data_IF_709877070495
#
_entry.id   IF_709877070495
#
_cell.length_a   1.000
_cell.length_b   1.000
_cell.length_c   1.000
_cell.angle_alpha   90.00
_cell.angle_beta   90.00
_cell.angle_gamma   90.00
#
_symmetry.space_group_name_H-M   'P 1'
#
loop_
_entity.id
_entity.type
_entity.pdbx_description
1 polymer ?
2 non-polymer ?
3 non-polymer ?
4 water ?
#
# COMPACT_ATOMS: atom_id res chain seq x y z
N UNK A 4 -19.13 18.70 7.31
CA UNK A 4 -19.44 17.24 7.23
C UNK A 4 -19.02 16.46 8.48
N UNK A 5 -19.88 15.53 8.89
CA UNK A 5 -19.52 14.57 9.93
C UNK A 5 -19.59 13.19 9.29
N UNK A 6 -18.43 12.55 9.18
CA UNK A 6 -18.37 11.21 8.60
C UNK A 6 -19.07 10.21 9.51
N UNK A 7 -19.91 9.33 8.95
CA UNK A 7 -20.58 8.32 9.75
C UNK A 7 -19.61 7.14 9.99
N UNK A 8 -18.83 7.25 11.05
CA UNK A 8 -17.76 6.26 11.31
C UNK A 8 -18.27 4.84 11.49
N UNK A 9 -19.51 4.69 11.95
CA UNK A 9 -20.14 3.39 12.10
C UNK A 9 -20.53 2.75 10.77
N UNK A 10 -20.46 3.52 9.68
CA UNK A 10 -20.91 3.04 8.37
C UNK A 10 -19.78 2.86 7.36
N UNK A 11 -18.55 3.18 7.76
CA UNK A 11 -17.40 3.14 6.85
C UNK A 11 -16.57 1.92 7.20
N UNK A 12 -16.26 1.05 6.24
CA UNK A 12 -15.42 -0.11 6.52
C UNK A 12 -14.06 0.35 7.05
N UNK A 13 -13.68 -0.20 8.21
CA UNK A 13 -12.61 0.38 9.00
C UNK A 13 -11.22 0.40 8.39
N UNK A 14 -10.90 -0.59 7.56
CA UNK A 14 -9.56 -0.66 6.97
C UNK A 14 -9.29 0.53 6.06
N UNK A 15 -10.36 1.11 5.49
CA UNK A 15 -10.24 2.25 4.59
C UNK A 15 -9.70 3.49 5.30
N UNK A 16 -10.31 3.84 6.43
CA UNK A 16 -10.06 5.12 7.07
C UNK A 16 -9.02 5.00 8.18
N UNK A 17 -9.09 3.92 8.94
CA UNK A 17 -8.29 3.76 10.17
C UNK A 17 -7.15 2.76 9.98
N UNK A 18 -7.45 1.65 9.30
CA UNK A 18 -6.47 0.59 9.09
C UNK A 18 -6.59 -0.45 10.18
N UNK A 19 -6.61 -1.72 9.79
CA UNK A 19 -6.72 -2.79 10.78
C UNK A 19 -5.54 -2.85 11.73
N UNK A 20 -4.33 -2.64 11.21
CA UNK A 20 -3.10 -2.64 12.03
C UNK A 20 -2.97 -3.89 12.88
N UNK A 21 -3.36 -5.03 12.32
CA UNK A 21 -3.25 -6.30 13.03
C UNK A 21 -2.00 -7.05 12.61
N UNK A 22 -1.51 -7.92 13.50
CA UNK A 22 -0.29 -8.68 13.27
C UNK A 22 -0.44 -9.72 12.16
N UNK A 23 -1.66 -10.20 11.95
CA UNK A 23 -1.93 -11.19 10.91
C UNK A 23 -3.06 -10.69 10.04
N UNK A 24 -3.01 -11.02 8.76
CA UNK A 24 -4.10 -10.66 7.88
C UNK A 24 -4.24 -11.69 6.77
N UNK A 25 -5.47 -11.99 6.41
CA UNK A 25 -5.74 -12.94 5.33
C UNK A 25 -6.68 -12.30 4.34
N UNK A 26 -6.39 -12.51 3.06
CA UNK A 26 -7.21 -12.05 1.96
C UNK A 26 -7.80 -13.28 1.28
N UNK A 27 -9.12 -13.43 1.40
CA UNK A 27 -9.80 -14.57 0.81
C UNK A 27 -10.48 -14.11 -0.47
N UNK A 28 -9.91 -14.50 -1.60
CA UNK A 28 -10.44 -14.12 -2.91
C UNK A 28 -11.45 -15.15 -3.36
N UNK A 29 -12.59 -14.68 -3.83
CA UNK A 29 -13.68 -15.61 -4.12
C UNK A 29 -14.41 -15.29 -5.41
N UNK A 30 -15.13 -16.29 -5.91
CA UNK A 30 -16.09 -16.12 -6.98
C UNK A 30 -17.48 -16.45 -6.42
N UNK A 31 -18.50 -15.75 -6.90
CA UNK A 31 -19.89 -16.00 -6.52
C UNK A 31 -20.46 -17.11 -7.41
N UNK A 32 -20.97 -18.17 -6.79
CA UNK A 32 -21.61 -19.28 -7.51
C UNK A 32 -23.12 -19.09 -7.65
N UNK A 33 -23.72 -18.45 -6.66
CA UNK A 33 -25.19 -18.39 -6.51
C UNK A 33 -25.45 -17.02 -5.92
N UNK A 34 -25.89 -16.07 -6.76
CA UNK A 34 -26.07 -14.70 -6.31
C UNK A 34 -27.11 -14.58 -5.21
N UNK A 35 -28.23 -15.27 -5.37
CA UNK A 35 -29.33 -15.16 -4.41
C UNK A 35 -28.90 -15.67 -3.03
N UNK A 36 -28.27 -16.84 -3.00
CA UNK A 36 -27.79 -17.41 -1.74
C UNK A 36 -26.68 -16.57 -1.12
N UNK A 37 -25.79 -16.04 -1.96
CA UNK A 37 -24.76 -15.13 -1.47
C UNK A 37 -25.36 -13.92 -0.76
N UNK A 38 -26.38 -13.32 -1.38
CA UNK A 38 -27.03 -12.12 -0.84
C UNK A 38 -27.73 -12.46 0.48
N UNK A 39 -28.37 -13.62 0.53
CA UNK A 39 -29.02 -14.08 1.75
C UNK A 39 -28.02 -14.21 2.91
N UNK A 40 -26.89 -14.86 2.62
CA UNK A 40 -25.81 -14.98 3.61
C UNK A 40 -25.24 -13.62 3.98
N UNK A 41 -25.08 -12.74 3.01
CA UNK A 41 -24.52 -11.43 3.26
C UNK A 41 -25.34 -10.64 4.29
N UNK A 42 -26.66 -10.73 4.21
CA UNK A 42 -27.52 -9.99 5.12
C UNK A 42 -27.38 -10.42 6.59
N UNK A 43 -27.03 -11.68 6.82
CA UNK A 43 -26.74 -12.12 8.20
C UNK A 43 -25.28 -11.87 8.60
N UNK A 44 -24.38 -11.97 7.62
CA UNK A 44 -22.96 -11.84 7.87
C UNK A 44 -22.53 -10.42 8.22
N UNK A 45 -23.00 -9.45 7.46
CA UNK A 45 -22.53 -8.06 7.59
C UNK A 45 -22.73 -7.49 9.00
N UNK A 46 -23.96 -7.53 9.54
CA UNK A 46 -24.13 -6.89 10.86
C UNK A 46 -23.30 -7.54 11.95
N UNK A 47 -22.97 -8.82 11.79
CA UNK A 47 -22.23 -9.54 12.83
C UNK A 47 -20.73 -9.40 12.71
N UNK A 48 -20.21 -9.23 11.49
CA UNK A 48 -18.77 -9.38 11.26
C UNK A 48 -18.01 -8.21 10.61
N UNK A 49 -18.72 -7.38 9.83
CA UNK A 49 -18.02 -6.32 9.08
C UNK A 49 -17.67 -5.14 9.99
N UNK A 50 -16.38 -4.83 10.06
CA UNK A 50 -15.83 -3.93 11.08
C UNK A 50 -15.76 -2.50 10.60
N UNK A 51 -16.45 -1.62 11.31
CA UNK A 51 -16.46 -0.21 10.97
C UNK A 51 -15.24 0.57 11.48
N UNK A 52 -15.05 1.78 10.96
CA UNK A 52 -14.04 2.70 11.47
C UNK A 52 -14.29 3.01 12.95
N UNK A 53 -15.57 3.11 13.33
CA UNK A 53 -15.92 3.41 14.73
C UNK A 53 -15.42 2.31 15.68
N UNK A 54 -15.56 1.04 15.27
CA UNK A 54 -15.01 -0.07 16.08
C UNK A 54 -13.48 0.00 16.16
N UNK A 55 -12.83 0.33 15.04
CA UNK A 55 -11.37 0.39 15.03
C UNK A 55 -10.77 1.49 15.93
N UNK A 56 -11.51 2.57 16.11
CA UNK A 56 -11.02 3.65 17.00
C UNK A 56 -11.45 3.48 18.44
N UNK A 57 -12.28 2.47 18.71
CA UNK A 57 -12.71 2.16 20.06
C UNK A 57 -11.57 1.54 20.87
N UNK A 58 -11.73 1.54 22.19
CA UNK A 58 -10.80 0.86 23.09
C UNK A 58 -10.76 -0.64 22.73
N UNK A 59 -9.57 -1.27 22.81
CA UNK A 59 -9.43 -2.68 22.45
C UNK A 59 -10.41 -3.63 23.17
N UNK A 60 -10.80 -3.25 24.39
CA UNK A 60 -11.77 -4.03 25.17
C UNK A 60 -13.15 -4.09 24.51
N UNK A 61 -13.42 -3.16 23.59
CA UNK A 61 -14.70 -3.10 22.89
C UNK A 61 -14.63 -3.65 21.45
N UNK A 62 -13.51 -4.27 21.11
CA UNK A 62 -13.27 -4.76 19.75
C UNK A 62 -13.41 -6.28 19.68
N UNK A 63 -13.88 -6.81 18.53
CA UNK A 63 -13.90 -8.25 18.30
C UNK A 63 -12.47 -8.80 18.18
N UNK A 64 -12.32 -10.11 18.20
CA UNK A 64 -11.01 -10.75 18.16
C UNK A 64 -10.40 -10.76 16.76
N UNK A 65 -11.23 -10.47 15.76
CA UNK A 65 -10.76 -10.27 14.39
C UNK A 65 -11.68 -9.28 13.70
N UNK A 66 -11.11 -8.56 12.73
CA UNK A 66 -11.86 -7.60 11.95
C UNK A 66 -12.08 -8.15 10.56
N UNK A 67 -13.23 -7.85 9.96
CA UNK A 67 -13.46 -8.26 8.58
C UNK A 67 -13.98 -7.09 7.74
N UNK A 68 -13.37 -6.91 6.56
CA UNK A 68 -13.90 -6.00 5.54
C UNK A 68 -14.09 -6.79 4.24
N UNK A 69 -14.83 -6.18 3.32
CA UNK A 69 -15.24 -6.90 2.11
C UNK A 69 -15.32 -5.96 0.91
N UNK A 70 -14.62 -6.35 -0.16
CA UNK A 70 -14.66 -5.59 -1.40
C UNK A 70 -15.06 -6.45 -2.57
N UNK A 71 -15.53 -5.80 -3.64
CA UNK A 71 -15.98 -6.49 -4.85
C UNK A 71 -15.24 -5.97 -6.07
N UNK A 72 -14.93 -6.88 -6.99
CA UNK A 72 -14.40 -6.48 -8.27
C UNK A 72 -15.57 -6.10 -9.17
N UNK A 73 -15.27 -5.56 -10.35
CA UNK A 73 -16.33 -5.27 -11.31
C UNK A 73 -17.12 -6.52 -11.69
N UNK A 74 -16.42 -7.62 -11.96
CA UNK A 74 -17.13 -8.83 -12.33
C UNK A 74 -17.96 -9.38 -11.16
N UNK A 75 -17.52 -9.17 -9.91
CA UNK A 75 -18.33 -9.54 -8.74
C UNK A 75 -19.64 -8.77 -8.69
N UNK A 76 -19.54 -7.45 -8.89
CA UNK A 76 -20.76 -6.63 -8.93
C UNK A 76 -21.68 -7.06 -10.06
N UNK A 77 -21.12 -7.28 -11.25
CA UNK A 77 -21.95 -7.79 -12.36
C UNK A 77 -22.61 -9.13 -12.06
N UNK A 78 -21.86 -10.05 -11.43
CA UNK A 78 -22.40 -11.36 -11.03
C UNK A 78 -23.56 -11.23 -10.04
N UNK A 79 -23.56 -10.14 -9.27
CA UNK A 79 -24.61 -9.87 -8.30
C UNK A 79 -25.71 -8.97 -8.83
N UNK A 80 -25.68 -8.64 -10.12
CA UNK A 80 -26.67 -7.77 -10.74
C UNK A 80 -26.58 -6.33 -10.29
N UNK A 81 -25.38 -5.92 -9.83
CA UNK A 81 -25.15 -4.53 -9.39
C UNK A 81 -24.46 -3.82 -10.55
N UNK A 82 -25.28 -3.15 -11.37
CA UNK A 82 -24.91 -2.77 -12.72
C UNK A 82 -24.62 -1.29 -12.93
N UNK A 83 -24.83 -0.46 -11.90
CA UNK A 83 -24.58 0.98 -12.07
C UNK A 83 -23.09 1.26 -12.17
N UNK A 84 -22.73 2.11 -13.12
CA UNK A 84 -21.34 2.56 -13.32
C UNK A 84 -20.88 3.35 -12.09
N UNK A 85 -19.76 2.91 -11.49
CA UNK A 85 -19.20 3.56 -10.29
C UNK A 85 -18.38 4.80 -10.61
N UNK A 86 -18.11 5.03 -11.90
CA UNK A 86 -17.44 6.26 -12.32
C UNK A 86 -15.91 6.25 -12.38
N UNK A 87 -15.32 5.09 -12.09
CA UNK A 87 -13.87 4.96 -12.15
C UNK A 87 -13.42 4.39 -13.48
N UNK A 88 -12.35 4.96 -14.04
CA UNK A 88 -11.86 4.55 -15.36
C UNK A 88 -11.21 3.17 -15.43
N UNK A 89 -10.57 2.74 -14.33
CA UNK A 89 -9.83 1.48 -14.31
C UNK A 89 -10.58 0.30 -13.73
N UNK A 90 -11.45 0.57 -12.76
CA UNK A 90 -12.16 -0.49 -12.05
C UNK A 90 -12.89 -1.48 -12.97
N UNK A 91 -13.61 -0.98 -14.01
CA UNK A 91 -14.41 -1.93 -14.79
C UNK A 91 -13.61 -3.02 -15.49
N UNK A 92 -12.43 -2.70 -16.01
CA UNK A 92 -11.68 -3.70 -16.76
C UNK A 92 -10.83 -4.63 -15.90
N UNK A 93 -10.64 -4.24 -14.63
CA UNK A 93 -9.80 -5.03 -13.71
C UNK A 93 -8.31 -4.75 -13.86
N UNK A 94 -7.51 -5.22 -12.90
CA UNK A 94 -6.12 -4.85 -12.89
C UNK A 94 -5.27 -5.63 -13.88
N UNK A 95 -5.62 -6.89 -14.18
CA UNK A 95 -4.81 -7.64 -15.16
C UNK A 95 -4.76 -6.92 -16.51
N UNK A 96 -5.89 -6.34 -16.92
CA UNK A 96 -5.96 -5.58 -18.17
C UNK A 96 -5.15 -4.29 -18.12
N UNK A 97 -4.85 -3.81 -16.90
CA UNK A 97 -4.08 -2.59 -16.66
C UNK A 97 -2.61 -2.87 -16.33
N UNK A 98 -2.24 -4.14 -16.15
CA UNK A 98 -0.93 -4.49 -15.61
C UNK A 98 0.21 -4.00 -16.51
N UNK A 99 0.06 -4.13 -17.83
CA UNK A 99 1.09 -3.66 -18.75
C UNK A 99 1.29 -2.14 -18.61
N UNK A 100 0.19 -1.39 -18.47
CA UNK A 100 0.27 0.06 -18.22
C UNK A 100 1.08 0.41 -16.97
N UNK A 101 0.94 -0.41 -15.94
CA UNK A 101 1.69 -0.24 -14.70
C UNK A 101 3.17 -0.55 -14.85
N UNK A 102 3.52 -1.26 -15.94
CA UNK A 102 4.90 -1.67 -16.20
C UNK A 102 5.22 -3.11 -15.84
N UNK A 103 4.20 -3.90 -15.50
CA UNK A 103 4.38 -5.26 -14.98
C UNK A 103 4.91 -6.20 -16.06
N UNK A 104 5.80 -7.09 -15.65
CA UNK A 104 6.15 -8.28 -16.45
C UNK A 104 4.98 -9.25 -16.28
N UNK A 105 4.15 -9.37 -17.32
CA UNK A 105 2.95 -10.22 -17.22
C UNK A 105 3.25 -11.70 -17.03
N UNK A 106 4.45 -12.12 -17.44
CA UNK A 106 4.86 -13.51 -17.29
C UNK A 106 4.99 -13.94 -15.83
N UNK A 107 5.08 -12.98 -14.90
CA UNK A 107 5.21 -13.28 -13.47
C UNK A 107 3.89 -13.27 -12.73
N UNK A 108 2.81 -12.85 -13.40
CA UNK A 108 1.48 -12.95 -12.82
C UNK A 108 1.05 -14.40 -12.71
N UNK A 109 0.32 -14.70 -11.66
CA UNK A 109 -0.18 -16.05 -11.46
C UNK A 109 -1.68 -16.11 -11.20
N UNK A 110 -2.24 -17.29 -11.49
CA UNK A 110 -3.65 -17.55 -11.22
C UNK A 110 -3.88 -17.37 -9.72
N UNK A 111 -5.10 -16.93 -9.35
CA UNK A 111 -6.26 -16.66 -10.18
C UNK A 111 -6.37 -15.19 -10.58
N UNK A 112 -5.26 -14.46 -10.56
CA UNK A 112 -5.29 -13.03 -10.89
C UNK A 112 -5.24 -12.73 -12.39
N UNK A 113 -4.92 -13.76 -13.19
CA UNK A 113 -4.70 -13.61 -14.62
C UNK A 113 -6.01 -13.65 -15.43
N UNK A 114 -6.87 -12.70 -15.10
CA UNK A 114 -8.16 -12.54 -15.75
C UNK A 114 -9.05 -11.80 -14.76
N UNK A 115 -10.36 -11.98 -14.91
CA UNK A 115 -11.32 -11.35 -14.01
C UNK A 115 -12.26 -12.38 -13.37
N UNK A 116 -11.73 -13.57 -13.09
CA UNK A 116 -12.50 -14.57 -12.35
C UNK A 116 -12.81 -14.16 -10.90
N UNK A 117 -11.91 -13.39 -10.27
CA UNK A 117 -12.14 -12.97 -8.90
C UNK A 117 -13.30 -11.99 -8.83
N UNK A 118 -14.24 -12.27 -7.93
CA UNK A 118 -15.43 -11.44 -7.72
C UNK A 118 -15.32 -10.52 -6.52
N UNK A 119 -14.46 -10.88 -5.58
CA UNK A 119 -14.32 -10.09 -4.38
C UNK A 119 -13.27 -10.62 -3.44
N UNK A 120 -13.11 -9.93 -2.33
CA UNK A 120 -12.12 -10.29 -1.32
C UNK A 120 -12.68 -10.00 0.08
N UNK A 121 -12.58 -10.98 0.98
CA UNK A 121 -12.76 -10.73 2.39
C UNK A 121 -11.36 -10.51 2.96
N UNK A 122 -11.19 -9.40 3.68
CA UNK A 122 -9.95 -9.19 4.41
C UNK A 122 -10.22 -9.36 5.89
N UNK A 123 -9.44 -10.25 6.50
CA UNK A 123 -9.59 -10.62 7.90
C UNK A 123 -8.30 -10.25 8.61
N UNK A 124 -8.41 -9.44 9.66
CA UNK A 124 -7.24 -9.03 10.42
C UNK A 124 -7.38 -9.48 11.86
N UNK A 125 -6.29 -10.00 12.41
CA UNK A 125 -6.30 -10.47 13.80
C UNK A 125 -4.88 -10.53 14.31
N UNK A 126 -4.70 -10.51 15.62
CA UNK A 126 -3.35 -10.50 16.16
C UNK A 126 -2.74 -11.88 16.35
N UNK A 127 -3.51 -12.95 16.09
CA UNK A 127 -2.94 -14.29 16.09
C UNK A 127 -3.67 -15.25 15.14
N UNK A 128 -2.97 -16.30 14.75
CA UNK A 128 -3.44 -17.17 13.69
C UNK A 128 -4.73 -17.93 14.00
N UNK A 129 -4.89 -18.36 15.25
CA UNK A 129 -6.08 -19.09 15.66
C UNK A 129 -7.35 -18.32 15.34
N UNK A 130 -7.38 -17.05 15.74
CA UNK A 130 -8.56 -16.22 15.57
C UNK A 130 -8.78 -15.91 14.10
N UNK A 131 -7.68 -15.64 13.40
CA UNK A 131 -7.71 -15.47 11.95
C UNK A 131 -8.37 -16.68 11.30
N UNK A 132 -7.91 -17.87 11.64
CA UNK A 132 -8.45 -19.11 11.11
C UNK A 132 -9.93 -19.33 11.45
N UNK A 133 -10.32 -19.04 12.71
CA UNK A 133 -11.73 -19.17 13.12
C UNK A 133 -12.65 -18.25 12.31
N UNK A 134 -12.23 -17.01 12.09
CA UNK A 134 -13.04 -16.08 11.33
C UNK A 134 -13.05 -16.43 9.85
N UNK A 135 -11.95 -17.01 9.36
CA UNK A 135 -11.92 -17.50 7.98
C UNK A 135 -12.90 -18.68 7.81
N UNK A 136 -12.88 -19.61 8.76
CA UNK A 136 -13.81 -20.74 8.75
C UNK A 136 -15.26 -20.29 8.86
N UNK A 137 -15.49 -19.22 9.63
CA UNK A 137 -16.83 -18.62 9.78
C UNK A 137 -17.38 -18.14 8.42
N UNK A 138 -16.52 -17.54 7.59
CA UNK A 138 -16.91 -17.14 6.22
C UNK A 138 -17.29 -18.37 5.39
N UNK A 139 -16.41 -19.38 5.41
CA UNK A 139 -16.66 -20.63 4.69
C UNK A 139 -17.98 -21.27 5.08
N UNK A 140 -18.25 -21.31 6.38
CA UNK A 140 -19.47 -21.88 6.92
C UNK A 140 -20.72 -21.06 6.58
N UNK A 141 -20.62 -19.74 6.74
CA UNK A 141 -21.75 -18.84 6.49
C UNK A 141 -22.17 -18.83 5.02
N UNK A 142 -21.18 -18.74 4.13
CA UNK A 142 -21.48 -18.58 2.72
C UNK A 142 -21.65 -19.90 1.98
N UNK A 143 -21.02 -20.95 2.51
CA UNK A 143 -21.15 -22.29 1.95
C UNK A 143 -20.86 -22.34 0.47
N UNK A 144 -21.73 -23.02 -0.27
CA UNK A 144 -21.51 -23.26 -1.69
C UNK A 144 -21.86 -22.03 -2.53
N UNK A 145 -22.34 -20.95 -1.90
CA UNK A 145 -22.67 -19.72 -2.64
C UNK A 145 -21.42 -19.02 -3.20
N UNK A 146 -20.26 -19.35 -2.62
CA UNK A 146 -18.97 -18.88 -3.14
C UNK A 146 -17.98 -20.02 -3.32
N UNK A 147 -16.97 -19.78 -4.15
CA UNK A 147 -15.79 -20.63 -4.20
C UNK A 147 -14.59 -19.76 -3.90
N UNK A 148 -13.77 -20.20 -2.93
CA UNK A 148 -12.50 -19.53 -2.66
C UNK A 148 -11.54 -19.89 -3.79
N UNK A 149 -11.04 -18.89 -4.49
CA UNK A 149 -10.10 -19.15 -5.58
C UNK A 149 -8.64 -18.94 -5.15
N UNK A 150 -8.43 -18.22 -4.05
CA UNK A 150 -7.10 -18.01 -3.48
C UNK A 150 -7.25 -17.44 -2.08
N UNK A 151 -6.30 -17.77 -1.22
CA UNK A 151 -6.15 -17.08 0.06
C UNK A 151 -4.68 -16.71 0.20
N UNK A 152 -4.43 -15.43 0.43
CA UNK A 152 -3.08 -14.95 0.73
C UNK A 152 -3.05 -14.47 2.17
N UNK A 153 -2.09 -14.96 2.92
CA UNK A 153 -1.97 -14.65 4.34
C UNK A 153 -0.67 -13.92 4.62
N UNK A 154 -0.74 -12.89 5.44
CA UNK A 154 0.43 -12.14 5.83
C UNK A 154 0.62 -12.09 7.33
N UNK A 155 1.81 -11.65 7.73
CA UNK A 155 2.13 -11.50 9.14
C UNK A 155 3.17 -10.42 9.34
N UNK A 156 2.99 -9.61 10.37
CA UNK A 156 4.02 -8.69 10.80
C UNK A 156 5.29 -9.47 11.10
N UNK A 157 6.43 -8.83 10.85
CA UNK A 157 7.72 -9.45 11.10
C UNK A 157 8.00 -9.50 12.61
N UNK A 158 8.83 -10.45 13.05
CA UNK A 158 8.97 -10.70 14.50
C UNK A 158 9.82 -9.69 15.28
N UNK A 159 9.56 -9.60 16.57
CA UNK A 159 10.40 -8.82 17.48
C UNK A 159 10.47 -7.35 17.13
N UNK A 160 11.69 -6.81 17.10
CA UNK A 160 11.89 -5.38 16.83
C UNK A 160 11.69 -5.02 15.35
N UNK A 161 11.44 -6.04 14.54
CA UNK A 161 11.09 -5.86 13.12
C UNK A 161 9.58 -5.71 12.90
N UNK A 162 8.79 -5.73 13.99
CA UNK A 162 7.34 -5.54 13.87
C UNK A 162 7.06 -4.18 13.24
N UNK A 163 6.28 -4.19 12.18
CA UNK A 163 5.97 -2.96 11.44
C UNK A 163 6.92 -2.69 10.30
N UNK A 164 8.02 -3.44 10.23
CA UNK A 164 8.96 -3.33 9.12
C UNK A 164 8.57 -4.29 8.02
N UNK A 165 8.80 -3.87 6.77
CA UNK A 165 8.66 -4.79 5.64
C UNK A 165 9.95 -5.62 5.46
N UNK A 166 9.94 -6.57 4.53
CA UNK A 166 11.03 -7.55 4.39
C UNK A 166 12.43 -7.04 4.01
N UNK A 167 12.54 -5.89 3.35
CA UNK A 167 13.85 -5.28 3.15
C UNK A 167 14.42 -4.70 4.45
N UNK A 168 13.57 -4.59 5.47
CA UNK A 168 13.96 -4.11 6.80
C UNK A 168 13.49 -2.73 7.20
N UNK A 169 12.65 -2.08 6.38
CA UNK A 169 12.28 -0.67 6.60
C UNK A 169 10.93 -0.53 7.30
N UNK A 170 10.88 0.33 8.31
CA UNK A 170 9.62 0.63 9.00
C UNK A 170 8.63 1.19 7.97
N UNK A 171 7.46 0.58 7.92
CA UNK A 171 6.42 0.94 6.96
C UNK A 171 5.19 1.41 7.75
N UNK A 172 4.40 2.30 7.16
CA UNK A 172 3.17 2.78 7.79
C UNK A 172 3.34 4.04 8.62
N UNK A 173 4.33 4.85 8.28
CA UNK A 173 4.57 6.12 8.97
C UNK A 173 3.68 7.24 8.43
N UNK A 174 3.71 7.42 7.11
CA UNK A 174 3.05 8.57 6.48
C UNK A 174 1.75 8.19 5.78
N UNK A 175 0.65 8.72 6.31
CA UNK A 175 -0.69 8.53 5.75
C UNK A 175 -1.37 9.88 5.71
N UNK A 176 -2.24 10.12 4.72
CA UNK A 176 -3.04 11.34 4.76
C UNK A 176 -4.03 11.31 5.91
N UNK A 177 -4.46 12.49 6.36
CA UNK A 177 -5.52 12.60 7.34
C UNK A 177 -6.67 13.29 6.65
N UNK A 178 -7.87 12.73 6.78
CA UNK A 178 -9.04 13.36 6.16
C UNK A 178 -9.84 14.17 7.16
N UNK A 179 -10.39 15.29 6.70
CA UNK A 179 -11.32 16.05 7.52
C UNK A 179 -12.67 15.32 7.61
N UNK A 180 -13.49 15.74 8.55
CA UNK A 180 -14.83 15.15 8.71
C UNK A 180 -14.97 14.27 9.94
N UNK A 181 -13.87 14.07 10.65
CA UNK A 181 -13.89 13.37 11.94
C UNK A 181 -12.79 13.88 12.86
N UNK A 182 -12.90 13.56 14.15
CA UNK A 182 -11.95 14.02 15.18
C UNK A 182 -10.81 13.02 15.29
N UNK A 183 -9.61 13.45 14.91
CA UNK A 183 -8.43 12.58 14.98
C UNK A 183 -7.13 13.36 15.19
N UNK A 184 -6.08 12.66 15.56
CA UNK A 184 -4.77 13.28 15.79
C UNK A 184 -4.03 13.46 14.45
N UNK A 185 -3.54 14.68 14.23
CA UNK A 185 -2.75 15.02 13.05
C UNK A 185 -1.30 15.33 13.45
N UNK A 186 -0.36 14.61 12.86
CA UNK A 186 1.06 14.79 13.17
C UNK A 186 1.73 15.87 12.34
N UNK A 187 2.80 16.48 12.86
CA UNK A 187 3.51 17.48 12.07
C UNK A 187 4.00 16.90 10.73
N UNK A 188 3.65 17.58 9.65
CA UNK A 188 4.05 17.16 8.31
C UNK A 188 3.04 16.23 7.63
N UNK A 189 2.03 15.80 8.37
CA UNK A 189 0.97 14.97 7.82
C UNK A 189 0.06 15.80 6.91
N UNK A 190 -0.28 15.27 5.73
CA UNK A 190 -1.22 15.93 4.84
C UNK A 190 -2.63 15.86 5.40
N UNK A 191 -3.36 16.97 5.28
CA UNK A 191 -4.76 17.01 5.65
C UNK A 191 -5.55 17.28 4.38
N UNK A 192 -6.43 16.35 4.03
CA UNK A 192 -7.17 16.41 2.77
C UNK A 192 -8.68 16.25 3.01
N UNK A 193 -9.52 16.72 2.05
CA UNK A 193 -10.95 16.48 2.19
C UNK A 193 -11.25 14.97 2.10
N UNK A 194 -12.32 14.51 2.75
CA UNK A 194 -12.57 13.08 2.84
C UNK A 194 -12.77 12.39 1.50
N UNK A 195 -13.26 13.12 0.50
CA UNK A 195 -13.49 12.58 -0.83
C UNK A 195 -12.25 12.22 -1.62
N UNK A 196 -11.06 12.51 -1.08
CA UNK A 196 -9.84 11.95 -1.69
C UNK A 196 -9.82 10.42 -1.50
N UNK A 197 -10.43 9.97 -0.39
CA UNK A 197 -10.43 8.56 -0.01
C UNK A 197 -11.80 7.92 -0.19
N UNK A 198 -12.85 8.66 0.15
CA UNK A 198 -14.20 8.10 0.23
C UNK A 198 -15.03 8.59 -0.94
N UNK A 199 -15.57 7.65 -1.71
CA UNK A 199 -16.37 8.04 -2.87
C UNK A 199 -17.61 8.81 -2.43
N UNK A 200 -17.93 9.84 -3.19
CA UNK A 200 -19.14 10.64 -2.95
C UNK A 200 -18.98 11.76 -1.93
N UNK A 201 -17.81 11.84 -1.28
CA UNK A 201 -17.53 12.91 -0.30
C UNK A 201 -16.80 14.10 -0.94
N UNK A 202 -16.74 15.22 -0.23
CA UNK A 202 -16.12 16.43 -0.75
C UNK A 202 -14.69 16.16 -1.14
N UNK A 203 -14.32 16.57 -2.35
CA UNK A 203 -13.00 16.28 -2.90
C UNK A 203 -13.00 15.21 -3.97
N UNK A 204 -14.03 14.36 -3.96
CA UNK A 204 -14.20 13.36 -5.00
C UNK A 204 -14.88 14.00 -6.20
N UNK A 205 -14.27 13.90 -7.37
CA UNK A 205 -14.85 14.49 -8.58
C UNK A 205 -15.43 13.44 -9.51
N UNK A 206 -15.35 12.17 -9.12
CA UNK A 206 -15.94 11.08 -9.92
C UNK A 206 -17.46 11.08 -9.85
N UNK A 207 -18.07 10.53 -10.88
CA UNK A 207 -19.52 10.48 -10.99
C UNK A 207 -20.00 9.19 -10.32
N UNK A 208 -20.56 9.30 -9.11
CA UNK A 208 -20.90 8.12 -8.31
C UNK A 208 -22.38 7.91 -8.18
N UNK A 209 -22.84 6.65 -8.27
CA UNK A 209 -24.20 6.37 -7.83
C UNK A 209 -24.35 6.78 -6.37
N UNK A 210 -25.56 7.20 -5.97
CA UNK A 210 -25.81 7.59 -4.59
C UNK A 210 -25.44 6.49 -3.58
N UNK A 211 -25.64 5.23 -3.97
CA UNK A 211 -25.35 4.12 -3.06
C UNK A 211 -23.85 3.88 -2.81
N UNK A 212 -23.00 4.51 -3.60
CA UNK A 212 -21.55 4.36 -3.46
C UNK A 212 -20.96 5.31 -2.42
N UNK A 213 -21.80 6.15 -1.82
CA UNK A 213 -21.32 7.07 -0.78
C UNK A 213 -20.56 6.30 0.29
N UNK A 214 -19.41 6.82 0.67
CA UNK A 214 -18.59 6.28 1.79
C UNK A 214 -17.95 4.91 1.53
N UNK A 215 -17.87 4.54 0.25
CA UNK A 215 -17.04 3.42 -0.18
C UNK A 215 -15.65 3.91 -0.54
N UNK A 216 -14.80 3.00 -1.01
CA UNK A 216 -13.47 3.40 -1.52
C UNK A 216 -12.99 2.32 -2.46
N UNK A 217 -12.05 2.69 -3.35
CA UNK A 217 -11.42 1.69 -4.21
C UNK A 217 -10.10 1.22 -3.62
N UNK A 218 -9.95 -0.09 -3.55
CA UNK A 218 -8.68 -0.70 -3.18
C UNK A 218 -7.88 -1.10 -4.42
N UNK A 219 -6.61 -0.72 -4.44
CA UNK A 219 -5.65 -1.34 -5.35
C UNK A 219 -4.90 -2.37 -4.53
N UNK A 220 -5.13 -3.64 -4.85
CA UNK A 220 -4.43 -4.74 -4.20
C UNK A 220 -3.28 -5.17 -5.10
N UNK A 221 -2.10 -5.36 -4.51
CA UNK A 221 -0.95 -5.89 -5.27
C UNK A 221 -0.26 -6.96 -4.44
N UNK A 222 -0.03 -8.12 -5.04
CA UNK A 222 0.76 -9.16 -4.40
C UNK A 222 2.19 -9.02 -4.91
N UNK A 223 3.08 -8.52 -4.05
CA UNK A 223 4.49 -8.38 -4.42
C UNK A 223 5.36 -9.44 -3.76
N UNK A 224 6.17 -10.12 -4.56
CA UNK A 224 7.24 -10.95 -4.04
C UNK A 224 8.52 -10.10 -3.96
N UNK A 225 9.22 -10.17 -2.83
CA UNK A 225 10.44 -9.38 -2.64
C UNK A 225 11.67 -10.25 -2.65
N UNK A 226 12.73 -9.70 -3.24
CA UNK A 226 14.00 -10.38 -3.37
C UNK A 226 15.01 -9.76 -2.42
N UNK A 227 15.02 -10.27 -1.19
CA UNK A 227 15.73 -9.63 -0.09
C UNK A 227 17.25 -9.86 -0.13
N UNK A 228 17.71 -11.13 -0.32
CA UNK A 228 19.16 -11.30 -0.45
C UNK A 228 19.73 -10.52 -1.60
N UNK A 229 18.98 -10.42 -2.70
CA UNK A 229 19.39 -9.67 -3.88
C UNK A 229 19.51 -8.17 -3.58
N UNK A 230 18.49 -7.61 -2.92
CA UNK A 230 18.52 -6.22 -2.47
C UNK A 230 19.76 -5.95 -1.60
N UNK A 231 19.96 -6.80 -0.60
CA UNK A 231 21.06 -6.63 0.33
C UNK A 231 22.40 -6.69 -0.42
N UNK A 232 22.55 -7.68 -1.30
CA UNK A 232 23.79 -7.82 -2.09
C UNK A 232 24.05 -6.61 -2.95
N UNK A 233 23.01 -6.06 -3.55
CA UNK A 233 23.14 -4.86 -4.37
C UNK A 233 23.65 -3.67 -3.56
N UNK A 234 23.12 -3.50 -2.35
CA UNK A 234 23.55 -2.38 -1.51
C UNK A 234 25.02 -2.55 -1.11
N UNK A 235 25.45 -3.77 -0.85
CA UNK A 235 26.84 -4.02 -0.51
C UNK A 235 27.77 -3.80 -1.71
N UNK A 236 27.33 -4.25 -2.88
CA UNK A 236 28.13 -4.11 -4.10
C UNK A 236 28.22 -2.66 -4.58
N UNK A 237 27.28 -1.83 -4.13
CA UNK A 237 27.26 -0.44 -4.59
C UNK A 237 27.31 0.54 -3.43
N UNK A 238 27.86 0.08 -2.30
CA UNK A 238 27.95 0.87 -1.08
C UNK A 238 28.53 2.23 -1.35
N UNK A 239 27.88 3.26 -0.84
CA UNK A 239 28.33 4.63 -1.00
C UNK A 239 29.63 4.83 -0.20
N UNK A 240 30.69 5.33 -0.85
CA UNK A 240 31.99 5.41 -0.14
C UNK A 240 32.04 6.46 0.97
N UNK A 241 31.32 7.56 0.81
CA UNK A 241 31.42 8.69 1.74
C UNK A 241 30.18 9.54 1.63
N UNK A 242 29.86 10.26 2.71
CA UNK A 242 28.87 11.33 2.62
C UNK A 242 29.44 12.58 3.29
N UNK A 243 28.60 13.59 3.48
CA UNK A 243 29.08 14.89 3.98
C UNK A 243 29.82 14.76 5.29
N UNK A 244 29.40 13.82 6.13
CA UNK A 244 29.93 13.68 7.47
C UNK A 244 31.30 13.01 7.46
N UNK A 245 31.60 12.25 6.40
CA UNK A 245 32.90 11.59 6.26
C UNK A 245 32.82 10.27 5.51
N UNK A 246 33.93 9.53 5.55
CA UNK A 246 34.00 8.23 4.92
C UNK A 246 33.12 7.23 5.63
N UNK A 247 32.60 6.28 4.84
CA UNK A 247 31.76 5.22 5.35
C UNK A 247 32.45 3.88 5.23
N UNK A 248 32.30 3.04 6.24
CA UNK A 248 32.68 1.62 6.07
C UNK A 248 31.77 1.04 4.99
N UNK A 249 32.13 -0.09 4.41
CA UNK A 249 31.22 -0.72 3.45
C UNK A 249 29.84 -0.98 4.04
N UNK A 250 29.76 -1.50 5.26
CA UNK A 250 28.48 -1.79 5.87
C UNK A 250 27.66 -0.49 6.01
N UNK A 251 28.32 0.58 6.45
CA UNK A 251 27.65 1.89 6.57
C UNK A 251 27.19 2.41 5.22
N UNK A 252 28.02 2.21 4.19
CA UNK A 252 27.72 2.68 2.85
C UNK A 252 26.56 1.92 2.21
N UNK A 253 26.43 0.64 2.57
CA UNK A 253 25.33 -0.21 2.09
C UNK A 253 24.03 0.18 2.79
N UNK A 254 24.09 0.37 4.10
CA UNK A 254 22.92 0.85 4.84
C UNK A 254 22.46 2.21 4.30
N UNK A 255 23.42 3.10 4.05
CA UNK A 255 23.13 4.42 3.51
C UNK A 255 22.52 4.33 2.13
N UNK A 256 23.06 3.48 1.26
CA UNK A 256 22.46 3.32 -0.06
C UNK A 256 20.99 2.88 0.03
N UNK A 257 20.67 1.92 0.91
CA UNK A 257 19.28 1.49 1.09
C UNK A 257 18.39 2.67 1.51
N UNK A 258 18.89 3.48 2.44
CA UNK A 258 18.16 4.65 2.91
C UNK A 258 18.00 5.70 1.80
N UNK A 259 18.99 5.82 0.93
CA UNK A 259 18.90 6.75 -0.19
C UNK A 259 17.85 6.29 -1.20
N UNK A 260 17.72 4.98 -1.38
CA UNK A 260 16.74 4.41 -2.30
C UNK A 260 15.31 4.61 -1.79
N UNK A 261 15.12 4.47 -0.49
CA UNK A 261 13.78 4.62 0.11
C UNK A 261 13.40 6.05 0.43
N UNK A 262 14.38 6.85 0.83
CA UNK A 262 14.12 8.17 1.40
C UNK A 262 13.95 8.17 2.92
N UNK A 263 14.06 6.98 3.53
CA UNK A 263 14.06 6.80 4.98
C UNK A 263 15.07 5.72 5.32
N UNK A 264 15.68 5.87 6.51
CA UNK A 264 16.45 4.78 7.11
C UNK A 264 15.48 3.66 7.52
N UNK A 265 16.02 2.49 7.81
CA UNK A 265 15.20 1.37 8.28
C UNK A 265 14.41 1.70 9.54
N UNK A 266 14.95 2.57 10.40
CA UNK A 266 14.30 2.98 11.64
C UNK A 266 13.06 3.84 11.39
N UNK A 267 12.89 4.32 10.16
CA UNK A 267 11.86 5.29 9.85
C UNK A 267 12.34 6.73 9.79
N UNK A 268 13.56 7.00 10.22
CA UNK A 268 14.07 8.39 10.18
C UNK A 268 14.12 8.84 8.72
N UNK A 269 13.44 9.95 8.37
CA UNK A 269 13.49 10.39 6.97
C UNK A 269 14.85 11.02 6.67
N UNK A 270 15.43 10.69 5.52
CA UNK A 270 16.76 11.23 5.18
C UNK A 270 16.76 12.75 4.99
N UNK A 271 15.61 13.34 4.65
CA UNK A 271 15.54 14.80 4.54
C UNK A 271 15.89 15.46 5.87
N UNK A 272 15.51 14.81 6.97
CA UNK A 272 15.87 15.30 8.31
C UNK A 272 17.19 14.74 8.85
N UNK A 273 17.52 13.50 8.46
CA UNK A 273 18.71 12.79 8.95
C UNK A 273 19.52 12.37 7.71
N UNK A 274 20.21 13.32 7.05
CA UNK A 274 20.75 13.02 5.73
C UNK A 274 22.06 12.23 5.69
N UNK A 275 22.74 12.05 6.83
CA UNK A 275 24.06 11.42 6.82
C UNK A 275 24.20 10.20 7.69
N UNK A 276 23.35 10.08 8.71
CA UNK A 276 23.37 8.95 9.62
C UNK A 276 21.98 8.72 10.18
N UNK A 277 21.69 7.47 10.48
CA UNK A 277 20.40 7.12 11.08
C UNK A 277 20.21 7.89 12.40
N UNK A 278 18.95 8.13 12.72
CA UNK A 278 18.55 8.67 14.00
C UNK A 278 17.35 7.84 14.42
N UNK A 279 17.61 6.69 15.10
CA UNK A 279 16.52 5.76 15.41
C UNK A 279 15.44 6.35 16.31
N UNK A 280 15.83 7.21 17.25
CA UNK A 280 14.85 7.89 18.10
C UNK A 280 13.92 8.79 17.28
N UNK A 281 14.47 9.49 16.28
CA UNK A 281 13.66 10.30 15.38
C UNK A 281 12.68 9.40 14.61
N UNK A 282 13.18 8.29 14.07
CA UNK A 282 12.34 7.38 13.30
C UNK A 282 11.17 6.85 14.09
N UNK A 283 11.36 6.67 15.39
CA UNK A 283 10.33 6.13 16.26
C UNK A 283 9.35 7.18 16.81
N UNK A 284 9.65 8.46 16.56
CA UNK A 284 8.84 9.55 17.08
C UNK A 284 7.86 10.11 16.04
N UNK A 285 6.55 9.79 16.16
CA UNK A 285 5.64 10.30 15.12
C UNK A 285 5.45 11.83 15.15
N UNK A 286 5.92 12.49 16.21
CA UNK A 286 5.87 13.95 16.26
C UNK A 286 6.92 14.60 15.39
N UNK A 287 7.90 13.81 14.97
CA UNK A 287 9.03 14.33 14.20
C UNK A 287 9.29 13.62 12.88
N UNK A 288 8.98 12.33 12.82
CA UNK A 288 9.40 11.51 11.66
C UNK A 288 8.70 11.80 10.35
N UNK A 289 7.70 12.69 10.37
CA UNK A 289 7.03 13.08 9.14
C UNK A 289 7.12 14.57 8.86
N UNK A 290 7.87 15.30 9.69
CA UNK A 290 7.87 16.75 9.62
C UNK A 290 8.94 17.30 8.65
N UNK A 291 8.72 17.02 7.36
CA UNK A 291 9.60 17.48 6.31
C UNK A 291 8.79 17.61 5.03
N UNK A 292 9.29 18.37 4.06
CA UNK A 292 8.55 18.54 2.82
C UNK A 292 9.43 18.68 1.58
N UNK A 293 10.71 18.40 1.73
CA UNK A 293 11.73 18.58 0.67
C UNK A 293 12.03 20.02 0.28
N UNK A 294 11.42 20.99 0.96
CA UNK A 294 11.68 22.41 0.66
C UNK A 294 13.15 22.80 0.85
N UNK A 295 13.90 22.01 1.60
CA UNK A 295 15.32 22.25 1.83
C UNK A 295 16.21 21.57 0.79
N UNK A 296 15.60 20.91 -0.20
CA UNK A 296 16.34 20.09 -1.15
C UNK A 296 15.63 19.97 -2.50
N UNK A 297 14.95 21.05 -2.88
CA UNK A 297 14.21 21.08 -4.15
C UNK A 297 15.12 21.03 -5.35
N UNK A 298 16.33 21.62 -5.24
CA UNK A 298 17.20 21.74 -6.42
C UNK A 298 18.60 21.15 -6.22
N UNK A 299 18.70 20.18 -5.31
CA UNK A 299 19.94 19.42 -5.13
C UNK A 299 19.57 18.09 -4.49
N UNK A 300 20.50 17.14 -4.53
CA UNK A 300 20.22 15.79 -4.02
C UNK A 300 21.06 15.41 -2.82
N UNK A 301 21.80 16.36 -2.24
CA UNK A 301 22.57 15.97 -1.04
C UNK A 301 21.68 15.44 0.09
N UNK A 302 20.58 16.14 0.40
CA UNK A 302 19.76 15.68 1.51
C UNK A 302 18.88 14.47 1.14
N UNK A 303 18.43 14.40 -0.11
CA UNK A 303 17.55 13.31 -0.55
C UNK A 303 17.59 13.25 -2.08
N UNK A 304 17.77 12.03 -2.66
CA UNK A 304 17.64 11.92 -4.11
C UNK A 304 16.25 12.36 -4.57
N UNK A 305 16.18 12.85 -5.80
CA UNK A 305 14.89 13.19 -6.38
C UNK A 305 13.99 11.96 -6.56
N UNK A 306 14.61 10.80 -6.77
CA UNK A 306 13.88 9.58 -7.13
C UNK A 306 13.69 8.54 -6.03
N UNK A 307 13.97 8.90 -4.77
CA UNK A 307 13.73 8.02 -3.64
C UNK A 307 12.25 7.62 -3.53
N UNK A 308 11.99 6.40 -3.06
CA UNK A 308 10.63 5.86 -2.98
C UNK A 308 9.59 6.83 -2.41
N UNK A 309 9.83 7.34 -1.21
CA UNK A 309 8.81 8.15 -0.56
C UNK A 309 8.62 9.49 -1.23
N UNK A 310 9.68 10.00 -1.86
CA UNK A 310 9.62 11.27 -2.57
C UNK A 310 8.85 11.14 -3.88
N UNK A 311 9.04 10.00 -4.56
CA UNK A 311 8.28 9.70 -5.78
C UNK A 311 6.80 9.49 -5.53
N UNK A 312 6.47 8.80 -4.44
CA UNK A 312 5.07 8.46 -4.18
C UNK A 312 4.30 9.57 -3.43
N UNK A 313 5.03 10.43 -2.72
CA UNK A 313 4.46 11.66 -2.14
C UNK A 313 5.48 12.80 -2.28
N UNK A 314 5.39 13.56 -3.38
CA UNK A 314 6.40 14.57 -3.70
C UNK A 314 6.43 15.82 -2.82
N UNK A 315 5.41 15.99 -1.97
CA UNK A 315 5.38 17.14 -1.04
C UNK A 315 5.70 18.43 -1.80
N UNK A 316 6.71 19.19 -1.36
CA UNK A 316 6.95 20.50 -1.96
C UNK A 316 7.50 20.44 -3.39
N UNK A 317 7.87 19.25 -3.86
CA UNK A 317 8.22 19.11 -5.26
C UNK A 317 7.04 19.51 -6.18
N UNK A 318 5.81 19.48 -5.65
CA UNK A 318 4.62 19.89 -6.41
C UNK A 318 4.33 21.38 -6.35
N UNK A 319 5.10 22.11 -5.54
CA UNK A 319 4.95 23.58 -5.42
C UNK A 319 4.13 24.03 -4.22
N UNK A 320 3.53 23.06 -3.52
CA UNK A 320 2.73 23.34 -2.34
C UNK A 320 1.83 22.15 -2.05
N UNK A 321 0.99 22.24 -1.00
CA UNK A 321 0.07 21.14 -0.73
C UNK A 321 -0.88 20.88 -1.92
N UNK A 322 -1.11 19.61 -2.21
CA UNK A 322 -2.02 19.18 -3.28
C UNK A 322 -2.81 18.02 -2.70
N UNK A 323 -4.14 18.12 -2.73
CA UNK A 323 -5.00 17.08 -2.13
C UNK A 323 -5.05 15.78 -2.95
N UNK A 324 -4.93 15.93 -4.26
CA UNK A 324 -5.47 14.99 -5.23
C UNK A 324 -4.88 13.58 -5.24
N UNK A 325 -3.59 13.49 -4.93
CA UNK A 325 -2.86 12.24 -5.16
C UNK A 325 -2.46 11.51 -3.90
N UNK A 326 -3.10 11.83 -2.79
CA UNK A 326 -2.87 11.11 -1.53
C UNK A 326 -3.73 9.87 -1.47
N UNK A 327 -3.25 8.86 -0.76
CA UNK A 327 -4.01 7.62 -0.61
C UNK A 327 -3.62 6.97 0.69
N UNK A 328 -4.53 6.14 1.22
CA UNK A 328 -4.27 5.37 2.43
C UNK A 328 -3.66 4.03 2.10
N UNK A 329 -2.75 3.55 2.96
CA UNK A 329 -2.17 2.23 2.78
C UNK A 329 -2.41 1.34 3.99
N UNK A 330 -2.71 0.07 3.73
CA UNK A 330 -2.89 -0.90 4.81
C UNK A 330 -2.27 -2.25 4.40
N UNK A 331 -0.97 -2.21 4.12
CA UNK A 331 -0.28 -3.38 3.59
C UNK A 331 0.29 -4.23 4.71
N UNK A 332 0.55 -5.49 4.42
CA UNK A 332 1.17 -6.37 5.41
C UNK A 332 2.22 -7.25 4.74
N UNK A 333 3.38 -7.44 5.40
CA UNK A 333 4.35 -8.40 4.85
C UNK A 333 3.84 -9.81 4.89
N UNK A 334 4.43 -10.69 4.08
CA UNK A 334 4.16 -12.12 4.19
C UNK A 334 5.44 -12.89 4.04
N UNK A 335 5.44 -14.12 4.57
CA UNK A 335 6.54 -15.02 4.34
C UNK A 335 7.53 -15.06 5.48
N UNK A 336 8.44 -16.05 5.45
CA UNK A 336 9.39 -16.26 6.51
C UNK A 336 10.51 -15.23 6.48
N UNK A 337 11.21 -15.10 7.60
CA UNK A 337 12.41 -14.29 7.69
C UNK A 337 13.47 -14.81 6.74
N UNK A 338 14.39 -13.93 6.35
CA UNK A 338 15.46 -14.29 5.46
C UNK A 338 16.60 -14.85 6.31
N UNK A 339 16.98 -16.09 6.05
CA UNK A 339 18.05 -16.76 6.78
C UNK A 339 19.44 -16.16 6.49
N UNK A 340 20.39 -16.50 7.35
CA UNK A 340 21.79 -16.11 7.19
C UNK A 340 22.38 -16.69 5.91
N UNK A 341 22.03 -17.95 5.62
CA UNK A 341 22.48 -18.66 4.42
C UNK A 341 21.95 -18.01 3.14
N UNK A 342 20.68 -17.63 3.16
CA UNK A 342 20.06 -16.91 2.06
C UNK A 342 20.74 -15.58 1.80
N UNK A 343 20.96 -14.80 2.86
CA UNK A 343 21.65 -13.52 2.74
C UNK A 343 23.07 -13.68 2.22
N UNK A 344 23.78 -14.68 2.74
CA UNK A 344 25.15 -14.98 2.34
C UNK A 344 25.26 -15.34 0.86
N UNK A 345 24.31 -16.12 0.36
CA UNK A 345 24.31 -16.55 -1.03
C UNK A 345 23.92 -15.41 -1.98
N UNK A 346 23.18 -14.44 -1.46
CA UNK A 346 22.63 -13.35 -2.26
C UNK A 346 21.48 -13.78 -3.15
N UNK A 347 20.92 -14.98 -2.90
CA UNK A 347 19.87 -15.53 -3.75
C UNK A 347 18.63 -15.93 -2.92
N UNK A 348 17.47 -15.42 -3.34
CA UNK A 348 16.19 -15.77 -2.72
C UNK A 348 15.94 -17.27 -2.87
N UNK A 349 15.58 -17.89 -1.75
CA UNK A 349 15.23 -19.31 -1.68
C UNK A 349 13.83 -19.56 -1.14
N UNK A 350 13.18 -18.50 -0.63
CA UNK A 350 11.85 -18.62 -0.05
C UNK A 350 10.95 -17.50 -0.53
N UNK A 351 9.66 -17.78 -0.60
CA UNK A 351 8.65 -16.80 -1.02
C UNK A 351 8.27 -15.87 0.12
N UNK A 352 8.58 -14.58 -0.05
CA UNK A 352 8.27 -13.56 0.95
C UNK A 352 7.99 -12.26 0.21
N UNK A 353 7.30 -11.33 0.84
CA UNK A 353 6.97 -10.08 0.16
C UNK A 353 5.98 -9.24 0.90
N UNK A 354 5.16 -8.54 0.13
CA UNK A 354 4.20 -7.58 0.67
C UNK A 354 2.85 -7.79 0.01
N UNK A 355 1.81 -7.90 0.85
CA UNK A 355 0.42 -7.87 0.39
C UNK A 355 0.01 -6.41 0.52
N UNK A 356 0.06 -5.73 -0.61
CA UNK A 356 -0.05 -4.27 -0.67
C UNK A 356 -1.50 -3.86 -0.90
N UNK A 357 -1.95 -2.89 -0.10
CA UNK A 357 -3.34 -2.42 -0.11
C UNK A 357 -3.32 -0.89 -0.07
N UNK A 358 -3.89 -0.26 -1.10
CA UNK A 358 -3.95 1.20 -1.15
C UNK A 358 -5.37 1.63 -1.51
N UNK A 359 -5.90 2.56 -0.72
CA UNK A 359 -7.28 3.05 -0.89
C UNK A 359 -7.32 4.50 -1.34
N UNK A 360 -8.24 4.78 -2.25
CA UNK A 360 -8.46 6.13 -2.79
C UNK A 360 -9.82 6.13 -3.47
N UNK A 361 -10.41 7.31 -3.64
CA UNK A 361 -11.68 7.41 -4.34
C UNK A 361 -11.52 7.27 -5.84
N UNK A 362 -10.35 7.69 -6.36
CA UNK A 362 -10.08 7.64 -7.80
C UNK A 362 -8.78 6.87 -8.00
N UNK A 363 -8.90 5.63 -8.49
CA UNK A 363 -7.73 4.77 -8.67
C UNK A 363 -6.62 5.50 -9.44
N UNK A 364 -7.02 6.18 -10.52
CA UNK A 364 -6.08 6.86 -11.38
C UNK A 364 -5.33 8.02 -10.76
N UNK A 365 -5.80 8.50 -9.61
CA UNK A 365 -5.15 9.60 -8.91
C UNK A 365 -4.32 9.17 -7.72
N UNK A 366 -4.52 7.94 -7.24
CA UNK A 366 -3.85 7.46 -6.06
C UNK A 366 -2.75 6.49 -6.46
N UNK A 367 -2.95 5.22 -6.15
CA UNK A 367 -2.03 4.17 -6.55
C UNK A 367 -1.50 4.34 -7.99
N UNK A 368 -2.41 4.52 -8.95
CA UNK A 368 -1.98 4.47 -10.34
C UNK A 368 -1.18 5.69 -10.77
N UNK A 369 -1.49 6.85 -10.19
CA UNK A 369 -0.73 8.07 -10.44
C UNK A 369 0.66 7.96 -9.83
N UNK A 370 0.72 7.47 -8.59
CA UNK A 370 2.00 7.28 -7.92
C UNK A 370 2.88 6.31 -8.70
N UNK A 371 2.26 5.27 -9.28
CA UNK A 371 3.00 4.28 -10.04
C UNK A 371 3.47 4.79 -11.40
N UNK A 372 2.52 5.27 -12.20
CA UNK A 372 2.83 5.56 -13.61
C UNK A 372 3.40 6.96 -13.80
N UNK A 373 2.67 7.97 -13.32
CA UNK A 373 3.06 9.36 -13.57
C UNK A 373 4.31 9.76 -12.79
N UNK A 374 4.52 9.09 -11.66
CA UNK A 374 5.60 9.45 -10.77
C UNK A 374 6.71 8.40 -10.73
N UNK A 375 6.48 7.23 -10.12
CA UNK A 375 7.54 6.23 -9.98
C UNK A 375 8.18 5.79 -11.30
N UNK A 376 7.34 5.54 -12.32
CA UNK A 376 7.83 5.02 -13.60
C UNK A 376 8.38 6.11 -14.50
N UNK A 377 8.23 7.36 -14.07
CA UNK A 377 8.51 8.51 -14.92
C UNK A 377 9.92 9.05 -14.62
N UNK A 378 10.87 8.81 -15.54
CA UNK A 378 12.26 9.22 -15.33
C UNK A 378 12.41 10.74 -15.13
N UNK A 379 11.44 11.49 -15.63
CA UNK A 379 11.52 12.95 -15.57
C UNK A 379 10.60 13.57 -14.51
N UNK A 380 10.25 12.75 -13.52
CA UNK A 380 9.51 13.21 -12.37
C UNK A 380 10.32 12.91 -11.08
N UNK A 381 10.39 13.87 -10.15
CA UNK A 381 9.75 15.19 -10.14
C UNK A 381 10.27 16.11 -11.24
N UNK A 382 9.42 17.07 -11.61
CA UNK A 382 9.67 17.91 -12.76
C UNK A 382 10.66 19.03 -12.44
N UNK A 383 11.33 19.51 -13.49
CA UNK A 383 12.14 20.73 -13.44
C UNK A 383 13.33 20.65 -12.48
N UNK A 384 13.92 19.46 -12.40
CA UNK A 384 15.10 19.24 -11.56
C UNK A 384 16.40 19.39 -12.35
N UNK A 385 17.50 19.74 -11.66
CA UNK A 385 18.76 19.97 -12.39
C UNK A 385 19.45 18.70 -12.86
N UNK A 386 19.04 17.55 -12.33
CA UNK A 386 19.55 16.25 -12.72
C UNK A 386 18.33 15.35 -12.88
N UNK A 387 18.31 14.57 -13.96
CA UNK A 387 17.22 13.64 -14.23
C UNK A 387 17.00 12.71 -13.01
N UNK A 388 15.76 12.71 -12.46
CA UNK A 388 15.54 11.83 -11.30
C UNK A 388 15.71 10.33 -11.60
N UNK A 389 15.18 9.88 -12.74
CA UNK A 389 15.23 8.46 -13.09
C UNK A 389 14.08 7.66 -12.52
N UNK A 390 14.24 6.34 -12.53
CA UNK A 390 13.18 5.40 -12.18
C UNK A 390 13.26 5.08 -10.69
N UNK A 391 12.13 5.16 -10.00
CA UNK A 391 12.09 4.86 -8.56
C UNK A 391 12.66 3.45 -8.34
N UNK A 392 13.73 3.31 -7.53
CA UNK A 392 14.42 2.01 -7.44
C UNK A 392 13.65 0.88 -6.78
N UNK A 393 12.70 1.19 -5.90
CA UNK A 393 11.97 0.12 -5.22
C UNK A 393 10.83 -0.47 -6.08
N UNK A 394 9.92 0.38 -6.57
CA UNK A 394 8.80 -0.13 -7.34
C UNK A 394 8.62 0.47 -8.76
N UNK A 395 9.54 1.33 -9.19
CA UNK A 395 9.51 1.85 -10.57
C UNK A 395 9.73 0.71 -11.56
N UNK A 396 8.96 0.69 -12.65
CA UNK A 396 9.02 -0.49 -13.53
C UNK A 396 9.61 -0.32 -14.92
N UNK A 397 9.88 0.92 -15.28
CA UNK A 397 10.48 1.26 -16.58
C UNK A 397 11.88 0.69 -16.69
N UNK A 398 12.20 0.13 -17.86
CA UNK A 398 13.57 -0.30 -18.12
C UNK A 398 14.21 0.55 -19.21
N UNK A 399 15.52 0.87 -19.06
CA UNK A 399 16.37 0.46 -17.94
C UNK A 399 15.95 1.14 -16.63
N UNK A 400 16.10 0.41 -15.53
CA UNK A 400 15.76 0.93 -14.19
C UNK A 400 16.90 1.78 -13.66
N UNK A 401 17.11 2.92 -14.30
CA UNK A 401 18.23 3.79 -13.97
C UNK A 401 17.77 4.97 -13.11
N UNK A 402 18.43 5.15 -11.97
CA UNK A 402 18.11 6.23 -11.05
C UNK A 402 19.37 7.04 -10.78
N UNK A 403 19.23 8.37 -10.78
CA UNK A 403 20.38 9.21 -10.49
C UNK A 403 20.42 9.64 -9.03
N UNK A 404 21.53 10.26 -8.66
CA UNK A 404 21.58 11.00 -7.41
C UNK A 404 21.70 10.22 -6.12
N UNK A 405 21.80 8.89 -6.17
CA UNK A 405 21.90 8.11 -4.94
C UNK A 405 23.16 8.42 -4.11
N UNK A 406 24.25 8.74 -4.79
CA UNK A 406 25.47 9.16 -4.11
C UNK A 406 25.46 10.68 -3.94
N UNK A 407 25.29 11.16 -2.68
CA UNK A 407 25.16 12.60 -2.48
C UNK A 407 26.41 13.39 -2.88
N UNK A 408 27.56 12.73 -2.94
CA UNK A 408 28.81 13.40 -3.30
C UNK A 408 29.18 13.26 -4.78
N UNK A 409 28.39 12.49 -5.52
CA UNK A 409 28.57 12.27 -6.96
C UNK A 409 27.20 12.12 -7.59
N UNK A 410 26.44 13.21 -7.58
CA UNK A 410 25.01 13.14 -7.89
C UNK A 410 24.69 12.82 -9.35
N UNK A 411 25.67 13.05 -10.23
CA UNK A 411 25.49 12.70 -11.64
C UNK A 411 25.69 11.22 -11.93
N UNK A 412 26.23 10.48 -10.97
CA UNK A 412 26.36 9.04 -11.14
C UNK A 412 24.98 8.39 -11.17
N UNK A 413 24.79 7.49 -12.13
CA UNK A 413 23.55 6.75 -12.23
C UNK A 413 23.72 5.31 -11.75
N UNK A 414 22.64 4.78 -11.18
CA UNK A 414 22.59 3.42 -10.69
C UNK A 414 21.55 2.67 -11.49
N UNK A 415 21.93 1.54 -12.07
CA UNK A 415 20.96 0.69 -12.73
C UNK A 415 20.61 -0.44 -11.77
N UNK A 416 19.37 -0.42 -11.32
CA UNK A 416 18.99 -1.22 -10.16
C UNK A 416 18.18 -2.43 -10.63
N UNK A 417 18.61 -3.65 -10.27
CA UNK A 417 17.78 -4.81 -10.59
C UNK A 417 16.42 -4.69 -9.90
N UNK A 418 15.39 -5.25 -10.50
CA UNK A 418 14.08 -5.22 -9.87
C UNK A 418 14.04 -6.21 -8.71
N UNK A 419 13.76 -5.69 -7.51
CA UNK A 419 13.68 -6.52 -6.30
C UNK A 419 12.26 -6.75 -5.82
N UNK A 420 11.29 -6.16 -6.53
CA UNK A 420 9.87 -6.28 -6.18
C UNK A 420 9.15 -6.79 -7.42
N UNK A 421 8.61 -8.00 -7.31
CA UNK A 421 7.99 -8.69 -8.44
C UNK A 421 6.46 -8.76 -8.27
N UNK A 422 5.70 -8.04 -9.13
CA UNK A 422 4.24 -8.22 -9.04
C UNK A 422 3.80 -9.61 -9.48
N UNK A 423 3.05 -10.28 -8.61
CA UNK A 423 2.59 -11.66 -8.85
C UNK A 423 1.09 -11.68 -9.14
N UNK A 424 0.45 -10.52 -9.12
CA UNK A 424 -0.99 -10.44 -9.29
C UNK A 424 -1.53 -9.26 -8.53
N UNK A 425 -2.79 -8.93 -8.79
CA UNK A 425 -3.44 -7.83 -8.11
C UNK A 425 -4.82 -7.64 -8.67
N UNK A 426 -5.61 -6.79 -8.03
CA UNK A 426 -6.95 -6.49 -8.53
C UNK A 426 -7.40 -5.15 -7.97
N UNK A 427 -8.35 -4.55 -8.67
CA UNK A 427 -9.04 -3.35 -8.23
C UNK A 427 -10.40 -3.74 -7.67
N UNK A 428 -10.64 -3.36 -6.42
CA UNK A 428 -11.91 -3.64 -5.74
C UNK A 428 -12.60 -2.37 -5.31
N UNK A 429 -13.92 -2.45 -5.14
CA UNK A 429 -14.71 -1.41 -4.49
C UNK A 429 -15.25 -1.94 -3.17
N UNK A 430 -14.97 -1.21 -2.09
CA UNK A 430 -15.50 -1.54 -0.76
C UNK A 430 -16.66 -0.60 -0.50
N UNK A 431 -17.90 -1.13 -0.49
CA UNK A 431 -19.04 -0.24 -0.23
C UNK A 431 -19.10 0.15 1.23
N UNK A 432 -19.95 1.14 1.52
CA UNK A 432 -20.32 1.41 2.90
C UNK A 432 -21.02 0.18 3.49
N UNK A 433 -21.09 0.13 4.82
CA UNK A 433 -21.69 -1.01 5.50
C UNK A 433 -23.19 -1.14 5.20
N UNK A 434 -23.91 -0.02 5.23
CA UNK A 434 -25.32 -0.01 4.84
C UNK A 434 -25.50 -0.41 3.37
N UNK A 435 -24.60 0.02 2.50
CA UNK A 435 -24.70 -0.35 1.09
C UNK A 435 -24.55 -1.84 0.88
N UNK A 436 -23.69 -2.49 1.67
CA UNK A 436 -23.58 -3.95 1.58
C UNK A 436 -24.92 -4.67 1.72
N UNK A 437 -25.76 -4.20 2.65
CA UNK A 437 -27.02 -4.91 2.87
C UNK A 437 -28.20 -4.30 2.13
N UNK A 438 -28.21 -2.98 1.96
CA UNK A 438 -29.33 -2.28 1.34
C UNK A 438 -29.25 -2.24 -0.18
N UNK A 439 -28.04 -2.36 -0.71
CA UNK A 439 -27.82 -2.34 -2.16
C UNK A 439 -27.27 -3.66 -2.68
N UNK A 440 -26.11 -4.08 -2.21
CA UNK A 440 -25.48 -5.29 -2.72
C UNK A 440 -26.37 -6.52 -2.49
N UNK A 441 -26.91 -6.63 -1.27
CA UNK A 441 -27.69 -7.82 -0.89
C UNK A 441 -29.19 -7.69 -1.09
N UNK A 442 -29.63 -6.55 -1.62
CA UNK A 442 -31.06 -6.26 -1.74
C UNK A 442 -31.78 -7.38 -2.50
X LIG B 1 5.97 4.68 1.91
X LIG B 1 7.82 0.25 1.38
X LIG B 1 5.20 -0.36 -2.65
X LIG B 1 3.30 4.07 -2.12
X LIG B 1 6.74 3.57 2.09
X LIG B 1 7.74 3.37 3.13
X LIG B 1 8.24 2.14 2.98
X LIG B 1 7.57 1.52 1.86
X LIG B 1 9.35 1.44 3.78
X LIG B 1 8.16 4.43 4.16
X LIG B 1 7.22 4.45 5.38
X LIG B 1 6.11 5.46 5.23
X LIG B 1 6.40 6.60 4.81
X LIG B 1 4.97 5.12 5.54
X LIG B 1 7.28 -0.31 0.24
X LIG B 1 7.56 -1.64 -0.27
X LIG B 1 6.83 -1.82 -1.39
X LIG B 1 6.06 -0.60 -1.61
X LIG B 1 8.55 -2.66 0.35
X LIG B 1 6.76 -3.05 -2.31
X LIG B 1 6.99 -4.29 -1.85
X LIG B 1 4.50 0.80 -2.88
X LIG B 1 3.70 1.08 -4.05
X LIG B 1 3.18 2.32 -3.91
X LIG B 1 3.63 2.85 -2.64
X LIG B 1 3.47 0.08 -5.20
X LIG B 1 2.24 3.09 -4.86
X LIG B 1 2.37 2.98 -6.20
X LIG B 1 3.78 4.60 -0.96
X LIG B 1 3.32 5.84 -0.37
X LIG B 1 4.14 6.02 0.87
X LIG B 1 5.03 4.88 0.94
X LIG B 1 2.23 6.78 -0.85
X LIG B 1 4.03 7.22 1.82
X LIG B 1 4.83 8.36 1.22
X LIG B 1 4.70 9.64 2.01
X LIG B 1 5.74 10.25 2.31
X LIG B 1 3.56 10.03 2.37
X LIG B 1 6.65 2.41 1.36
X LIG B 1 6.37 0.30 -0.62
X LIG B 1 4.46 1.93 -2.06
X LIG B 1 4.76 4.04 -0.15
X LIG B 1 5.68 2.22 -0.44
X LIG C 1 38.56 8.76 3.30
X LIG C 1 39.85 8.79 4.12
X LIG C 1 41.05 8.97 3.18
X LIG C 1 41.01 8.03 1.99
X LIG C 1 39.64 8.03 1.30
X LIG C 1 39.54 6.93 0.24
X LIG C 1 39.70 9.67 6.40
X LIG C 1 39.65 10.91 7.27
X LIG C 1 39.79 9.87 5.08
X LIG C 1 42.25 8.78 3.91
X LIG C 1 42.00 8.42 1.06
X LIG C 1 38.66 7.79 2.27
X LIG C 1 38.37 7.13 -0.51
X LIG C 1 39.67 8.55 6.94
#
# INVERSE_FOLDING_TARGET
ANDTILPLNNIQGDILVGMKKQKERFVFFQVNDATSFKTALKTYVPERITSAAILISDPSQQPLAFVNLGFSNTGLQALGITDDLGDAQFPDGQFADAANLGDDLSQWVAPFTGTTIHGVFLIGSDQDDFLDQFTDDISSTFGSSITQVQALSGSARPGDQAGHEHFGFLDGISQPSVTGWETTVFPGQAVVPPGIILTGRDGDTGTRPSWALDGSFMAFRHFQQKVPEFNAYTLANAIPANSAGNLTQQEGAEFLGARMFGRWKSGAPIDLAPTADDPALGADPQRNNNFDYSDTLTDETRCPFGAHVRKTNPRQDLGGPVDTFHAMRSSIPYGPETSDAELASGVTAQDRGLLFVEYQSIIGNGFRFQQINWANNANFPFSKPITPGIEPIIGQTTPRTVGGLDPLNQNETFTVPLFVIPKGGEYFFLPSISALTATIAA
HEM CHA CHB CHC CHD C1A C2A C3A C4A CMA CAA CBA CGA O1A O2A C1B C2B C3B C4B CMB CAB CBB C1C C2C C3C C4C CMC CAC CBC C1D C2D C3D C4D CMD CAD CBD CGD O1D O2D NA NB NC ND FE
NAG C1 C2 C3 C4 C5 C6 C7 C8 N2 O3 O4 O5 O6 O7
#
